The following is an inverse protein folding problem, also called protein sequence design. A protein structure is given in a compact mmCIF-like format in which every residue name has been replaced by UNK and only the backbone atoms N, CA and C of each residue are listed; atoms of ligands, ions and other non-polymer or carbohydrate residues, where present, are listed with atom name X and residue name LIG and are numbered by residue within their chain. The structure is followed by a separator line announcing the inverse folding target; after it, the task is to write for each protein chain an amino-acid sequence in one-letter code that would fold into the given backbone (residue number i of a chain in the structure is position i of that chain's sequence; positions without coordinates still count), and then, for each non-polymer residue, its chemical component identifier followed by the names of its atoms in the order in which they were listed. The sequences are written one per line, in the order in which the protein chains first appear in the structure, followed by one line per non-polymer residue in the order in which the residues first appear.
data_IF_015511525212
#
_entry.id   IF_015511525212
#
_cell.length_a   1.000
_cell.length_b   1.000
_cell.length_c   1.000
_cell.angle_alpha   90.00
_cell.angle_beta   90.00
_cell.angle_gamma   90.00
#
_symmetry.space_group_name_H-M   'P 1'
#
loop_
_entity.id
_entity.type
_entity.pdbx_description
1 polymer ?
#
# COMPACT_ATOMS: atom_id res chain seq x y z
N UNK A 1 -10.82 -9.89 -9.65
CA UNK A 1 -11.84 -8.79 -8.78
C UNK A 1 -11.53 -6.91 -9.14
N UNK A 2 -12.55 -6.61 -9.10
CA UNK A 2 -12.45 -4.83 -9.51
C UNK A 2 -12.36 -4.58 -7.83
N UNK A 3 -11.97 -3.88 -7.01
CA UNK A 3 -12.58 -3.45 -6.06
C UNK A 3 -13.30 -2.29 -5.98
N UNK A 4 -13.25 -1.57 -6.93
CA UNK A 4 -14.32 -0.52 -6.98
C UNK A 4 -15.21 -0.81 -7.24
N UNK A 5 -16.00 -1.73 -8.13
CA UNK A 5 -17.10 -2.51 -8.42
C UNK A 5 -17.35 -3.18 -6.85
N UNK A 6 -16.84 -3.20 -6.26
CA UNK A 6 -16.93 -4.15 -4.74
C UNK A 6 -17.59 -3.26 -3.54
N UNK A 7 -16.90 -2.09 -3.95
CA UNK A 7 -16.96 -0.88 -3.06
C UNK A 7 -18.24 -0.34 -2.93
N UNK A 8 -18.95 -0.16 -4.72
CA UNK A 8 -19.77 0.42 -5.12
C UNK A 8 -20.82 -0.17 -4.33
N UNK A 9 -20.78 -1.57 -4.78
CA UNK A 9 -21.89 -2.52 -3.90
C UNK A 9 -22.21 -2.26 -2.69
N UNK A 10 -21.18 -2.16 -1.84
CA UNK A 10 -21.38 -2.20 -0.25
C UNK A 10 -21.84 -0.60 0.06
N UNK A 11 -21.58 0.36 -0.74
CA UNK A 11 -22.06 1.87 -0.44
C UNK A 11 -20.83 2.45 -0.05
N UNK A 12 -19.74 2.16 -0.21
CA UNK A 12 -18.48 2.50 0.64
C UNK A 12 -17.81 3.53 -0.61
N UNK A 13 -17.99 4.90 -0.26
CA UNK A 13 -17.22 5.98 -1.04
C UNK A 13 -15.66 5.78 -1.11
N UNK A 14 -14.65 6.09 -2.00
CA UNK A 14 -13.53 6.24 -2.10
C UNK A 14 -12.91 7.15 -3.21
N UNK A 15 -11.74 7.31 -3.03
CA UNK A 15 -11.11 8.38 -3.91
C UNK A 15 -11.38 7.64 -5.41
N UNK A 16 -10.90 8.61 -6.72
CA UNK A 16 -11.28 8.29 -8.19
C UNK A 16 -10.24 7.07 -8.23
N UNK A 17 -10.93 6.27 -9.09
CA UNK A 17 -10.23 5.18 -10.17
C UNK A 17 -9.26 5.40 -10.92
N UNK A 18 -9.41 6.63 -11.47
CA UNK A 18 -8.47 7.06 -12.41
C UNK A 18 -6.84 7.69 -11.65
N UNK A 19 -6.78 7.98 -9.90
CA UNK A 19 -5.62 7.96 -9.53
C UNK A 19 -4.92 7.07 -9.47
N UNK A 20 -5.67 5.91 -9.13
CA UNK A 20 -4.93 4.30 -9.07
C UNK A 20 -4.43 3.99 -10.12
N UNK A 21 -4.67 4.59 -11.66
CA UNK A 21 -4.35 4.60 -13.05
C UNK A 21 -2.81 5.38 -13.12
N UNK A 22 -2.71 6.40 -12.06
CA UNK A 22 -1.41 7.19 -12.25
C UNK A 22 -0.69 6.37 -11.00
N UNK A 23 -0.97 5.88 -9.76
CA UNK A 23 -0.20 5.06 -9.39
C UNK A 23 0.31 3.86 -9.66
N UNK A 24 -0.66 3.17 -10.52
CA UNK A 24 -0.01 1.69 -11.39
C UNK A 24 1.19 2.50 -12.56
N UNK A 25 0.98 3.69 -12.94
CA UNK A 25 2.27 4.30 -13.89
C UNK A 25 3.21 4.44 -12.99
N UNK A 26 3.40 5.17 -11.90
CA UNK A 26 4.49 5.49 -11.07
C UNK A 26 5.14 4.20 -10.68
N UNK A 27 4.08 2.75 -10.21
CA UNK A 27 4.79 1.62 -9.97
C UNK A 27 5.75 0.68 -11.09
N UNK A 28 5.06 1.17 -12.03
CA UNK A 28 5.48 0.48 -13.79
C UNK A 28 6.69 1.60 -13.91
N UNK A 29 7.07 2.75 -13.76
CA UNK A 29 8.44 3.37 -13.51
C UNK A 29 9.08 2.73 -12.67
N UNK A 30 8.94 2.98 -11.52
CA UNK A 30 9.81 2.38 -10.49
C UNK A 30 10.20 1.18 -10.62
N UNK A 31 9.35 0.09 -10.96
CA UNK A 31 10.27 -1.17 -11.52
C UNK A 31 10.87 -1.48 -12.61
N UNK A 32 10.72 -0.51 -13.49
CA UNK A 32 11.59 -0.05 -15.01
C UNK A 32 11.07 -0.73 -15.84
N UNK A 33 10.22 -0.81 -15.76
CA UNK A 33 9.09 -1.59 -16.43
C UNK A 33 7.45 -0.95 -17.51
N UNK A 34 7.71 -0.25 -17.84
CA UNK A 34 6.53 0.60 -18.70
C UNK A 34 5.96 -0.12 -19.85
N UNK A 35 4.90 -0.41 -19.76
CA UNK A 35 4.53 -1.39 -21.05
C UNK A 35 4.36 -0.97 -22.15
N UNK A 36 4.12 0.04 -22.49
CA UNK A 36 3.84 1.43 -23.53
C UNK A 36 5.24 2.15 -23.93
N UNK A 37 6.10 2.02 -22.98
CA UNK A 37 7.37 2.84 -23.21
C UNK A 37 8.82 1.53 -23.27
N UNK A 38 8.74 0.91 -22.00
CA UNK A 38 9.89 -0.11 -22.42
C UNK A 38 10.22 -1.25 -23.41
N UNK A 39 8.25 -1.34 -24.20
CA UNK A 39 8.59 -2.69 -24.95
C UNK A 39 8.35 -2.25 -25.60
N UNK A 40 8.69 -2.09 -27.47
CA UNK A 40 8.35 -1.75 -28.89
C UNK A 40 8.41 -2.48 -29.82
N UNK A 41 8.10 -2.96 -30.74
CA UNK A 41 8.36 -3.44 -32.13
C UNK A 41 9.01 -2.76 -33.12
N UNK A 42 10.04 -3.61 -33.92
CA UNK A 42 10.56 -3.02 -35.07
C UNK A 42 10.07 -3.97 -36.07
N UNK A 43 9.77 -3.13 -37.36
CA UNK A 43 9.63 -4.46 -38.50
C UNK A 43 10.74 -4.38 -39.29
N UNK A 44 11.16 -5.51 -39.90
CA UNK A 44 12.26 -5.86 -39.95
C UNK A 44 12.26 -6.22 -41.92
N UNK A 45 10.81 -5.99 -42.48
CA UNK A 45 11.14 -6.26 -43.88
C UNK A 45 10.53 -7.85 -43.88
N UNK A 46 9.82 -8.42 -44.62
CA UNK A 46 8.83 -9.49 -44.90
C UNK A 46 8.15 -9.78 -44.36
N UNK A 47 7.03 -8.57 -43.63
CA UNK A 47 6.14 -8.83 -42.73
C UNK A 47 6.18 -9.16 -41.58
N UNK A 48 7.42 -9.65 -41.18
CA UNK A 48 8.01 -9.62 -39.30
C UNK A 48 8.38 -8.31 -38.82
N UNK A 49 7.98 -8.37 -37.58
CA UNK A 49 7.91 -7.68 -36.25
C UNK A 49 8.90 -8.15 -35.36
N UNK A 50 9.90 -7.56 -34.82
CA UNK A 50 10.89 -8.10 -33.56
C UNK A 50 10.06 -7.28 -32.71
N UNK A 51 10.32 -8.16 -31.75
CA UNK A 51 9.31 -7.09 -30.05
C UNK A 51 11.31 -6.95 -29.78
N UNK A 52 11.34 -5.54 -29.13
CA UNK A 52 12.46 -5.04 -28.60
C UNK A 52 12.11 -4.40 -27.35
N UNK A 53 12.89 -4.57 -26.66
CA UNK A 53 12.83 -3.85 -25.13
C UNK A 53 13.86 -2.80 -25.13
N UNK A 54 13.50 -1.91 -24.85
CA UNK A 54 14.20 -0.94 -24.10
C UNK A 54 14.88 -1.10 -22.60
N UNK A 55 15.95 -0.31 -22.76
CA UNK A 55 17.04 -0.55 -21.30
C UNK A 55 16.31 0.40 -20.67
N UNK A 56 16.27 0.45 -19.28
CA UNK A 56 16.56 1.36 -18.36
C UNK A 56 17.50 1.51 -17.54
N UNK A 57 17.64 2.48 -17.09
CA UNK A 57 18.52 3.59 -16.43
C UNK A 57 18.49 2.76 -14.45
N UNK A 58 17.24 2.85 -14.73
CA UNK A 58 16.89 2.61 -13.15
C UNK A 58 16.64 4.07 -12.34
N UNK A 59 16.71 4.90 -12.78
CA UNK A 59 16.74 6.71 -12.21
C UNK A 59 15.40 6.66 -11.25
N UNK A 60 14.56 5.99 -11.27
CA UNK A 60 13.61 6.30 -10.76
C UNK A 60 13.29 5.63 -9.33
N UNK A 61 13.93 3.94 -9.52
CA UNK A 61 14.32 2.99 -8.32
C UNK A 61 15.42 4.00 -7.24
N UNK A 62 16.82 4.59 -8.26
CA UNK A 62 17.72 5.64 -7.51
C UNK A 62 17.35 6.46 -6.67
N UNK A 63 16.50 7.63 -7.39
CA UNK A 63 15.88 8.63 -6.39
C UNK A 63 15.05 8.34 -5.06
N UNK A 64 14.17 7.13 -5.47
CA UNK A 64 13.99 6.57 -3.88
C UNK A 64 14.24 6.22 -2.85
N UNK A 65 15.11 5.53 -3.69
CA UNK A 65 16.87 4.85 -2.80
C UNK A 65 17.07 5.84 -1.66
N UNK A 66 17.65 6.97 -2.32
CA UNK A 66 18.12 8.23 -2.08
C UNK A 66 17.57 8.81 -1.07
N UNK A 67 15.79 9.24 -1.17
CA UNK A 67 15.20 9.72 -0.15
C UNK A 67 14.62 8.50 1.17
N UNK A 68 14.95 7.35 0.84
CA UNK A 68 14.55 6.03 1.85
C UNK A 68 15.89 6.64 2.83
N UNK A 69 17.33 6.70 2.48
CA UNK A 69 18.23 6.56 2.73
C UNK A 69 18.39 7.69 4.09
N UNK A 70 17.50 9.02 3.52
CA UNK A 70 18.12 10.03 4.16
C UNK A 70 16.73 10.02 5.28
N UNK A 71 15.65 9.46 5.02
CA UNK A 71 14.06 9.69 6.38
C UNK A 71 14.82 8.48 7.17
N UNK A 72 14.86 7.22 6.70
CA UNK A 72 14.61 6.19 7.75
C UNK A 72 16.33 5.66 7.54
N UNK A 73 17.42 5.86 8.10
CA UNK A 73 19.20 5.42 7.85
C UNK A 73 19.47 5.22 9.79
N UNK A 74 20.33 4.23 9.65
CA UNK A 74 20.94 3.67 10.67
C UNK A 74 21.37 4.82 11.67
N UNK A 75 20.78 6.23 11.68
CA UNK A 75 21.18 7.04 13.08
C UNK A 75 19.83 7.77 13.76
N UNK A 76 18.71 7.00 12.79
CA UNK A 76 17.26 7.31 13.28
C UNK A 76 17.07 6.93 14.85
N UNK A 77 16.62 7.37 16.05
CA UNK A 77 16.94 6.71 17.24
C UNK A 77 15.06 6.95 17.61
N UNK A 78 14.61 6.36 18.22
CA UNK A 78 13.00 6.47 18.94
C UNK A 78 13.47 6.56 20.48
N UNK A 79 13.48 7.95 21.22
CA UNK A 79 13.41 7.86 22.73
C UNK A 79 12.08 8.32 22.78
N UNK A 80 11.41 7.42 24.20
CA UNK A 80 10.55 7.47 24.83
C UNK A 80 10.93 7.96 26.28
N UNK A 81 10.49 9.38 26.93
CA UNK A 81 11.17 9.26 28.32
C UNK A 81 10.91 8.34 29.58
N UNK A 82 9.86 7.17 29.26
CA UNK A 82 9.71 6.02 30.18
C UNK A 82 10.10 4.90 29.86
N UNK A 83 10.77 4.56 30.95
CA UNK A 83 11.69 2.91 30.35
C UNK A 83 10.81 1.94 29.95
N UNK A 84 9.73 1.93 30.93
CA UNK A 84 9.08 0.65 30.38
C UNK A 84 8.17 0.57 28.96
N UNK A 85 7.86 2.04 28.64
CA UNK A 85 7.15 1.99 27.40
C UNK A 85 8.13 1.54 26.52
N UNK A 86 9.40 2.67 26.61
CA UNK A 86 10.50 2.23 26.11
C UNK A 86 11.06 0.64 25.33
N UNK A 87 10.82 -0.17 26.25
CA UNK A 87 11.40 -1.46 25.86
C UNK A 87 9.88 -2.25 25.35
N UNK A 88 8.53 -1.80 25.83
CA UNK A 88 7.86 -2.61 25.06
C UNK A 88 7.62 -1.90 23.49
N UNK A 89 7.73 -0.66 23.22
CA UNK A 89 7.61 0.07 21.83
C UNK A 89 8.70 -0.49 21.44
N UNK A 90 10.07 -0.25 21.17
CA UNK A 90 11.33 -1.37 20.94
C UNK A 90 10.75 -2.70 20.68
N UNK A 91 10.53 -3.51 21.68
CA UNK A 91 10.36 -4.98 21.30
C UNK A 91 9.33 -5.13 19.98
N UNK A 92 8.15 -4.27 20.36
CA UNK A 92 7.04 -4.18 18.97
C UNK A 92 7.49 -3.80 17.92
N UNK A 93 8.63 -2.79 17.69
CA UNK A 93 9.30 -2.91 16.05
C UNK A 93 10.07 -3.61 15.95
N UNK A 94 11.17 -4.10 16.48
CA UNK A 94 11.98 -5.34 16.41
C UNK A 94 11.11 -6.73 15.69
N UNK A 95 10.12 -7.21 16.56
CA UNK A 95 8.76 -8.18 15.70
C UNK A 95 8.60 -8.04 14.86
N UNK A 96 7.87 -6.68 14.90
CA UNK A 96 7.88 -5.28 13.68
C UNK A 96 8.48 -5.82 12.04
N UNK A 97 9.95 -5.95 12.54
CA UNK A 97 11.37 -6.06 11.37
C UNK A 97 11.06 -4.13 11.12
N UNK A 98 10.97 -3.22 11.87
CA UNK A 98 10.53 -1.88 11.32
C UNK A 98 12.04 -1.21 10.83
N UNK A 99 13.49 -1.48 11.65
CA UNK A 99 14.16 -0.72 10.47
C UNK A 99 14.39 -1.09 9.51
N UNK A 100 14.41 -2.48 8.67
CA UNK A 100 14.14 -2.85 7.73
C UNK A 100 12.76 -2.37 6.63
N UNK A 101 11.58 -2.74 7.15
CA UNK A 101 10.98 -2.47 6.54
C UNK A 101 10.13 -1.44 6.61
N UNK A 102 10.25 -0.35 7.40
CA UNK A 102 10.51 0.94 7.92
C UNK A 102 11.03 1.87 6.30
N UNK A 103 12.48 1.62 6.36
CA UNK A 103 13.56 1.79 5.36
C UNK A 103 12.90 1.90 4.06
N UNK A 104 12.79 0.32 3.36
CA UNK A 104 11.52 -0.24 2.29
C UNK A 104 10.14 0.49 1.58
N UNK A 105 9.97 0.71 2.92
CA UNK A 105 7.77 1.50 3.07
C UNK A 105 8.24 3.16 2.80
N UNK A 106 9.65 4.08 2.81
CA UNK A 106 10.12 5.14 2.73
C UNK A 106 10.76 5.03 1.15
N UNK A 107 10.54 4.39 0.90
CA UNK A 107 11.57 3.76 -0.55
C UNK A 107 10.00 4.02 -1.41
N UNK A 108 9.14 2.84 -1.28
CA UNK A 108 8.28 2.76 -1.83
C UNK A 108 6.94 3.78 -1.89
N UNK A 109 7.22 4.66 -0.53
CA UNK A 109 6.14 5.77 -0.34
C UNK A 109 6.53 6.93 -0.87
N UNK A 110 8.01 7.10 -1.40
CA UNK A 110 8.57 7.81 -2.54
C UNK A 110 8.13 7.79 -4.11
N UNK A 111 8.18 6.22 -4.32
CA UNK A 111 7.56 5.63 -5.38
C UNK A 111 6.30 5.61 -5.96
N UNK A 112 5.41 5.58 -5.17
CA UNK A 112 4.22 5.47 -5.10
C UNK A 112 2.94 6.33 -4.16
N UNK A 113 3.65 7.23 -3.43
CA UNK A 113 2.98 8.26 -2.87
C UNK A 113 2.36 8.16 -1.53
N UNK A 114 2.03 7.20 -1.80
CA UNK A 114 1.57 6.50 -0.44
C UNK A 114 1.55 5.43 0.58
N UNK A 115 2.11 5.30 1.85
CA UNK A 115 2.14 4.48 2.73
C UNK A 115 1.41 3.78 3.96
N UNK A 116 0.85 3.24 4.31
CA UNK A 116 0.21 2.78 5.56
C UNK A 116 1.12 1.87 6.26
N UNK A 117 0.94 2.21 7.70
CA UNK A 117 1.03 0.89 9.04
C UNK A 117 0.25 0.67 9.58
N UNK A 118 -0.23 -0.25 9.71
CA UNK A 118 -1.80 -1.41 10.22
C UNK A 118 -1.17 -1.81 11.39
N UNK A 119 -1.45 -1.28 12.86
CA UNK A 119 -1.29 -2.23 13.73
C UNK A 119 -2.70 -3.08 14.10
N UNK A 120 -2.05 -4.58 14.61
CA UNK A 120 -3.20 -5.75 14.55
C UNK A 120 -2.87 -6.29 15.58
N UNK A 121 -3.77 -7.05 16.18
CA UNK A 121 -3.53 -8.25 17.22
C UNK A 121 -3.74 -9.90 16.50
N UNK A 122 -2.29 -10.66 17.16
CA UNK A 122 -2.61 -11.66 17.26
C UNK A 122 -2.56 -12.18 18.76
N UNK A 123 -2.15 -13.58 18.49
CA UNK A 123 -2.31 -14.47 19.51
C UNK A 123 -3.61 -14.36 20.72
N UNK A 124 -4.58 -13.45 20.64
CA UNK A 124 -5.47 -13.00 21.87
C UNK A 124 -6.39 -14.10 22.51
N UNK A 125 -5.98 -14.02 23.48
CA UNK A 125 -6.59 -14.94 24.61
C UNK A 125 -7.82 -13.98 25.07
N UNK A 126 -8.72 -13.93 25.36
CA UNK A 126 -9.84 -13.39 25.74
C UNK A 126 -10.66 -14.35 27.05
N UNK A 127 -11.07 -13.24 27.97
CA UNK A 127 -11.93 -13.68 29.20
C UNK A 127 -13.47 -14.05 28.65
N UNK A 128 -14.46 -14.94 29.80
CA UNK A 128 -15.72 -15.80 29.15
C UNK A 128 -16.76 -13.76 29.11
N UNK A 129 -16.18 -12.85 29.09
CA UNK A 129 -17.28 -11.62 29.21
C UNK A 129 -16.04 -10.96 27.54
N UNK A 130 -15.59 -11.55 26.88
CA UNK A 130 -15.29 -10.89 25.40
C UNK A 130 -14.02 -10.25 25.51
N UNK A 131 -13.50 -8.93 26.65
CA UNK A 131 -11.96 -8.61 27.11
C UNK A 131 -10.72 -9.43 26.38
N UNK A 132 -10.26 -8.72 26.23
CA UNK A 132 -8.50 -9.05 25.58
C UNK A 132 -7.66 -9.06 26.77
N UNK A 133 -7.23 -10.33 27.34
CA UNK A 133 -6.52 -10.60 28.49
C UNK A 133 -4.88 -10.27 28.01
N UNK A 134 -4.63 -11.14 26.83
CA UNK A 134 -3.34 -10.73 26.12
C UNK A 134 -3.54 -11.01 24.88
N UNK A 135 -2.59 -10.22 23.86
CA UNK A 135 -2.58 -10.31 22.73
C UNK A 135 -1.23 -9.74 22.17
N UNK A 136 -0.84 -10.14 20.92
CA UNK A 136 0.80 -9.71 20.30
C UNK A 136 0.38 -8.48 19.50
N UNK A 137 1.10 -7.67 19.54
CA UNK A 137 0.86 -6.68 18.60
C UNK A 137 2.05 -7.48 17.11
N UNK A 138 1.18 -6.78 16.19
CA UNK A 138 1.98 -6.98 14.53
C UNK A 138 1.69 -5.84 13.72
N UNK A 139 2.29 -5.32 12.96
CA UNK A 139 2.38 -4.45 12.21
C UNK A 139 2.46 -4.92 10.31
N UNK A 140 1.02 -4.71 10.29
CA UNK A 140 1.08 -4.60 8.90
C UNK A 140 1.69 -3.25 7.79
N UNK A 141 2.10 -3.43 6.16
CA UNK A 141 3.06 -2.61 6.20
C UNK A 141 1.92 -2.44 4.94
N UNK A 142 1.38 -1.37 4.22
CA UNK A 142 0.53 -1.17 2.80
C UNK A 142 1.00 -0.13 2.06
N UNK A 143 0.90 -0.68 0.84
CA UNK A 143 1.32 0.13 -0.47
C UNK A 143 0.15 1.19 -0.88
N UNK A 144 0.20 2.38 -1.57
CA UNK A 144 -0.89 2.96 -2.24
C UNK A 144 -1.98 1.94 -2.78
N UNK A 145 -1.55 0.84 -3.76
CA UNK A 145 -2.94 0.11 -4.52
C UNK A 145 -3.66 -0.53 -3.55
N UNK A 146 -3.06 -0.83 -2.24
CA UNK A 146 -3.98 -1.57 -1.23
C UNK A 146 -4.47 -0.57 -0.14
N UNK A 147 -4.43 0.81 -0.40
CA UNK A 147 -4.96 1.59 0.51
C UNK A 147 -6.49 2.59 -0.02
N UNK A 148 -7.64 2.40 0.12
CA UNK A 148 -8.82 3.03 -0.49
C UNK A 148 -9.18 4.27 0.98
N UNK A 149 -9.02 5.59 0.69
CA UNK A 149 -9.41 6.44 1.84
C UNK A 149 -10.90 6.43 1.57
N UNK A 150 -11.46 6.13 2.79
CA UNK A 150 -13.53 6.42 2.86
C UNK A 150 -13.79 7.32 3.20
N UNK A 151 -12.92 7.90 4.72
CA UNK A 151 -13.27 9.60 4.74
C UNK A 151 -11.86 10.23 5.23
N UNK A 152 -11.89 11.69 4.66
CA UNK A 152 -10.91 12.54 5.12
C UNK A 152 -11.54 13.98 4.77
N UNK A 153 -10.73 15.28 6.17
CA UNK A 153 -10.83 16.36 6.43
C UNK A 153 -9.34 16.94 5.91
N UNK A 154 -9.48 18.06 5.53
CA UNK A 154 -8.16 18.86 4.95
C UNK A 154 -7.11 17.72 4.83
N UNK A 155 -7.35 17.03 3.78
CA UNK A 155 -5.93 16.22 3.31
C UNK A 155 -5.49 15.19 4.73
N UNK A 156 -6.23 14.81 5.44
CA UNK A 156 -5.96 13.57 6.55
C UNK A 156 -7.08 13.08 6.66
N UNK A 157 -6.42 11.73 6.16
CA UNK A 157 -7.45 10.76 5.83
C UNK A 157 -7.99 10.28 7.13
N UNK A 158 -9.42 10.15 7.73
CA UNK A 158 -9.90 9.78 8.75
C UNK A 158 -10.24 8.10 9.29
N UNK A 159 -10.69 7.74 8.26
CA UNK A 159 -11.02 6.58 7.56
C UNK A 159 -10.94 5.84 6.24
N UNK A 160 -10.19 4.33 6.68
CA UNK A 160 -9.36 4.04 5.46
C UNK A 160 -9.93 2.73 5.46
N UNK A 161 -10.22 2.03 4.24
CA UNK A 161 -10.33 0.62 4.04
C UNK A 161 -8.95 0.25 2.80
N UNK A 162 -8.34 -0.65 3.89
CA UNK A 162 -7.10 -2.02 3.94
C UNK A 162 -7.22 -2.96 2.96
N UNK A 163 -6.67 -3.70 1.92
CA UNK A 163 -6.66 -4.27 0.97
C UNK A 163 -5.39 -5.85 1.02
N UNK A 164 -5.29 -6.73 1.94
CA UNK A 164 -4.62 -7.53 1.84
C UNK A 164 -4.71 -8.79 1.12
N UNK A 165 -4.00 -8.91 0.07
CA UNK A 165 -3.92 -9.78 -0.62
C UNK A 165 -2.58 -11.21 -0.11
N UNK A 166 -4.08 -12.49 -0.38
CA UNK A 166 -3.12 -13.86 0.22
C UNK A 166 -3.75 -14.74 -0.67
N UNK A 167 -1.93 -15.42 -1.28
CA UNK A 167 -2.65 -16.91 -1.76
C UNK A 167 -2.70 -17.96 -0.76
N UNK A 168 -3.29 -18.69 -1.31
CA UNK A 168 -3.53 -19.93 -0.28
C UNK A 168 -4.07 -21.41 -1.57
N UNK A 169 -3.49 -22.59 -1.02
CA UNK A 169 -4.09 -23.43 -2.42
C UNK A 169 -4.48 -22.80 -3.76
N UNK A 170 -3.46 -22.19 -4.45
CA UNK A 170 -3.76 -21.59 -5.94
C UNK A 170 -4.87 -20.95 -5.92
N UNK A 171 -5.30 -20.55 -4.83
CA UNK A 171 -6.27 -19.42 -4.75
C UNK A 171 -6.23 -18.06 -4.22
N UNK A 172 -6.64 -17.32 -4.84
CA UNK A 172 -6.04 -15.71 -3.94
C UNK A 172 -7.70 -15.40 -3.29
N UNK A 173 -7.20 -14.81 -1.95
CA UNK A 173 -8.25 -14.18 -1.25
C UNK A 173 -7.49 -12.67 -1.34
N UNK A 174 -8.15 -11.47 -0.70
CA UNK A 174 -8.29 -10.34 -0.82
C UNK A 174 -9.11 -10.09 0.77
N UNK A 175 -8.42 -10.30 1.96
CA UNK A 175 -9.09 -9.49 3.30
C UNK A 175 -9.01 -8.09 3.34
N UNK A 176 -10.29 -7.47 3.37
CA UNK A 176 -10.74 -6.34 3.21
C UNK A 176 -10.87 -5.95 4.71
N UNK A 177 -10.22 -5.06 5.30
CA UNK A 177 -10.49 -4.08 6.84
C UNK A 177 -10.85 -2.56 6.45
N UNK A 178 -11.81 -2.61 7.12
CA UNK A 178 -12.66 -1.07 6.79
C UNK A 178 -12.40 -0.75 8.47
N UNK A 179 -11.44 0.47 8.48
CA UNK A 179 -11.11 1.45 9.84
C UNK A 179 -12.41 2.35 9.49
N UNK A 180 -13.68 2.76 10.46
CA UNK A 180 -14.56 3.52 10.29
C UNK A 180 -14.72 4.15 11.80
N UNK A 181 -15.16 5.44 11.94
CA UNK A 181 -15.61 6.04 13.35
C UNK A 181 -17.07 5.35 13.48
N UNK A 182 -17.59 5.57 14.52
CA UNK A 182 -18.39 4.99 15.03
C UNK A 182 -18.99 6.13 16.45
N UNK A 183 -20.09 6.72 16.52
CA UNK A 183 -20.35 7.46 17.52
C UNK A 183 -20.88 6.43 19.33
N UNK A 184 -19.90 6.47 19.97
CA UNK A 184 -20.09 6.06 21.00
C UNK A 184 -21.69 6.21 21.91
N UNK A 185 -22.26 5.56 23.03
CA UNK A 185 -23.43 5.70 24.17
C UNK A 185 -23.25 7.02 24.44
N UNK A 186 -21.91 6.97 25.14
CA UNK A 186 -21.64 8.50 25.82
C UNK A 186 -21.43 9.36 25.08
N UNK A 187 -21.66 9.74 23.73
CA UNK A 187 -21.45 11.17 22.84
C UNK A 187 -19.93 11.48 22.06
N UNK A 188 -19.27 10.06 22.44
CA UNK A 188 -18.17 10.57 22.38
C UNK A 188 -17.75 9.60 20.49
N UNK A 189 -16.46 9.53 19.76
CA UNK A 189 -16.48 8.43 19.19
C UNK A 189 -15.42 7.34 19.40
N UNK A 190 -15.20 6.27 19.11
CA UNK A 190 -14.26 4.98 18.68
C UNK A 190 -14.26 4.94 16.84
N UNK A 191 -12.60 4.34 16.91
CA UNK A 191 -12.71 3.30 15.87
C UNK A 191 -13.04 2.06 16.01
N UNK A 192 -13.38 1.48 14.64
CA UNK A 192 -14.16 0.22 14.60
C UNK A 192 -14.10 -0.50 13.63
N UNK A 193 -13.05 -1.78 13.14
CA UNK A 193 -12.66 -2.33 12.35
C UNK A 193 -13.89 -3.30 12.14
N UNK A 194 -13.63 -3.81 10.58
CA UNK A 194 -14.76 -4.38 9.92
C UNK A 194 -14.35 -5.01 8.83
N UNK A 195 -13.76 -6.53 8.88
CA UNK A 195 -13.20 -7.35 8.53
C UNK A 195 -14.43 -8.23 7.40
N UNK A 196 -13.50 -8.34 6.23
CA UNK A 196 -14.60 -8.90 5.01
C UNK A 196 -13.32 -9.72 4.39
N UNK A 197 -13.60 -11.05 3.93
CA UNK A 197 -12.84 -11.83 3.33
C UNK A 197 -13.36 -12.19 1.66
N UNK A 198 -13.04 -12.16 0.83
CA UNK A 198 -13.44 -12.16 -0.84
C UNK A 198 -12.06 -13.19 -1.30
N UNK A 199 -12.97 -13.93 -1.91
CA UNK A 199 -12.61 -15.12 -2.78
C UNK A 199 -11.88 -13.91 -4.06
N UNK A 200 -11.09 -14.10 -4.55
CA UNK A 200 -10.67 -12.98 -5.77
C UNK A 200 -10.12 -14.12 -7.00
N UNK A 201 -10.17 -15.28 -6.83
CA UNK A 201 -9.89 -16.03 -8.18
C UNK A 201 -11.05 -16.35 -9.18
N UNK A 202 -12.70 -16.16 -9.29
CA UNK A 202 -13.03 -16.18 -10.04
C UNK A 202 -13.99 -14.91 -10.62
N UNK A 203 -13.40 -14.09 -10.71
CA UNK A 203 -13.91 -12.74 -11.30
C UNK A 203 -14.50 -11.89 -10.69
N UNK A 204 -15.47 -11.79 -10.43
CA UNK A 204 -16.22 -10.58 -9.64
C UNK A 204 -16.09 -10.84 -8.22
N UNK A 205 -15.59 -11.56 -7.17
CA UNK A 205 -15.12 -11.87 -6.25
C UNK A 205 -16.17 -12.26 -5.18
N UNK A 206 -16.02 -13.28 -4.81
CA UNK A 206 -16.96 -13.94 -3.85
C UNK A 206 -17.06 -14.01 -2.39
N UNK A 207 -17.44 -12.73 -1.22
CA UNK A 207 -17.64 -12.69 -0.25
C UNK A 207 -17.94 -14.44 0.32
N UNK A 208 -16.96 -14.33 1.46
CA UNK A 208 -16.67 -15.78 2.02
C UNK A 208 -17.61 -15.34 3.75
N UNK A 209 -18.72 -15.68 3.86
CA UNK A 209 -19.04 -16.24 5.02
C UNK A 209 -17.90 -16.58 6.39
N UNK A 210 -18.27 -15.80 7.65
CA UNK A 210 -17.26 -16.23 8.90
C UNK A 210 -17.21 -17.44 9.08
N UNK A 211 -17.77 -18.66 8.58
CA UNK A 211 -17.46 -20.18 8.57
C UNK A 211 -16.91 -20.67 7.58
N UNK A 212 -16.70 -20.02 6.32
CA UNK A 212 -15.78 -19.96 5.23
C UNK A 212 -14.61 -20.13 5.52
N UNK A 213 -14.31 -18.51 5.68
CA UNK A 213 -13.44 -18.15 6.26
C UNK A 213 -12.37 -18.40 7.20
N UNK A 214 -13.07 -18.58 8.33
CA UNK A 214 -12.34 -19.35 9.33
C UNK A 214 -11.77 -21.11 9.01
N UNK A 215 -12.11 -21.74 8.38
CA UNK A 215 -11.43 -23.21 7.73
C UNK A 215 -10.04 -22.54 7.30
N UNK A 216 -9.63 -21.83 6.74
CA UNK A 216 -8.34 -21.48 5.70
C UNK A 216 -7.74 -20.75 7.51
N UNK A 217 -6.29 -21.18 7.06
CA UNK A 217 -5.21 -21.36 8.15
C UNK A 217 -4.94 -20.10 8.54
N UNK A 218 -5.21 -18.77 7.13
CA UNK A 218 -4.62 -18.13 7.76
C UNK A 218 -5.42 -16.45 8.36
N UNK A 219 -6.91 -16.64 8.32
CA UNK A 219 -7.58 -16.53 8.30
C UNK A 219 -8.84 -16.62 9.63
N UNK A 220 -8.29 -17.86 10.31
CA UNK A 220 -8.84 -18.26 11.73
C UNK A 220 -8.67 -17.12 12.77
N UNK A 221 -10.05 -17.34 13.19
CA UNK A 221 -9.88 -16.75 14.43
C UNK A 221 -10.04 -14.84 13.81
N UNK A 222 -10.33 -14.60 12.90
CA UNK A 222 -10.18 -13.33 12.30
C UNK A 222 -11.96 -13.07 12.59
N UNK A 223 -11.96 -11.99 13.71
CA UNK A 223 -13.37 -11.39 14.12
C UNK A 223 -13.67 -10.27 12.88
N UNK A 224 -15.08 -10.61 12.63
CA UNK A 224 -15.80 -9.76 11.65
C UNK A 224 -15.90 -8.38 11.43
N UNK A 225 -15.74 -8.27 13.05
CA UNK A 225 -16.10 -6.56 13.65
C UNK A 225 -14.78 -6.74 14.98
N UNK A 226 -13.81 -5.36 15.17
CA UNK A 226 -13.64 -5.71 16.28
C UNK A 226 -14.14 -3.66 16.82
N UNK A 227 -14.38 -4.09 17.88
CA UNK A 227 -14.84 -2.53 18.79
C UNK A 227 -13.02 -1.99 19.43
N UNK A 228 -12.69 -1.33 19.41
CA UNK A 228 -10.93 -0.76 19.40
C UNK A 228 -11.27 0.30 21.04
N UNK A 229 -12.36 0.93 21.06
CA UNK A 229 -12.28 1.56 22.38
C UNK A 229 -11.55 2.94 22.60
N UNK A 230 -11.02 3.28 21.45
CA UNK A 230 -10.17 3.93 21.31
C UNK A 230 -10.66 5.21 19.71
N UNK A 231 -10.42 6.26 20.22
CA UNK A 231 -10.60 7.80 19.99
C UNK A 231 -9.76 7.79 18.84
N UNK A 232 -8.17 7.03 18.29
CA UNK A 232 -7.22 7.35 17.58
C UNK A 232 -7.41 6.47 16.78
N UNK A 233 -7.01 6.77 15.28
CA UNK A 233 -6.83 5.68 14.02
C UNK A 233 -6.04 4.29 14.71
N UNK A 234 -6.32 3.23 14.27
CA UNK A 234 -5.88 1.62 14.64
C UNK A 234 -4.63 1.81 13.21
N UNK A 235 -4.36 3.27 12.19
CA UNK A 235 -3.75 2.91 11.36
C UNK A 235 -2.83 3.98 11.58
N UNK A 236 -1.67 4.23 10.77
CA UNK A 236 -0.96 5.81 10.24
C UNK A 236 -0.76 5.57 8.95
N UNK A 237 -1.00 6.47 8.02
CA UNK A 237 -1.13 7.03 6.70
C UNK A 237 0.45 7.78 6.50
N UNK A 238 1.15 7.44 5.82
CA UNK A 238 2.73 8.02 5.68
C UNK A 238 2.87 8.93 3.94
N UNK A 239 2.99 9.96 3.82
CA UNK A 239 3.05 10.70 2.55
C UNK A 239 4.09 11.79 2.86
N UNK A 240 4.68 11.58 1.60
CA UNK A 240 5.99 12.77 1.48
C UNK A 240 5.34 14.36 1.38
N UNK A 241 5.64 15.32 2.29
CA UNK A 241 5.12 16.68 2.59
C UNK A 241 5.54 17.20 0.90
N UNK A 242 4.87 16.71 0.00
CA UNK A 242 4.78 18.05 -1.15
C UNK A 242 3.13 17.92 -1.74
N UNK A 243 3.03 18.94 -2.68
CA UNK A 243 1.80 19.32 -2.80
C UNK A 243 1.13 18.01 -4.12
N UNK A 244 0.03 17.75 -4.51
CA UNK A 244 -0.37 16.50 -4.97
C UNK A 244 -0.97 17.55 -6.13
N UNK A 245 -0.36 17.69 -7.46
CA UNK A 245 -0.50 18.74 -8.60
C UNK A 245 -1.12 17.63 -9.74
N UNK A 246 -0.97 16.37 -9.78
CA UNK A 246 -1.25 15.29 -11.00
C UNK A 246 -2.74 15.16 -10.43
N UNK A 247 -3.32 15.14 -9.49
CA UNK A 247 -4.89 15.36 -9.52
C UNK A 247 -5.79 16.41 -9.46
N UNK A 248 -6.78 15.97 -10.06
CA UNK A 248 -7.75 17.27 -10.50
C UNK A 248 -8.47 17.70 -9.41
N UNK A 249 -8.36 16.93 -8.49
CA UNK A 249 -9.45 16.99 -7.22
C UNK A 249 -8.59 17.33 -6.26
N UNK A 250 -7.96 18.34 -5.95
CA UNK A 250 -7.26 19.14 -4.67
C UNK A 250 -7.63 18.35 -3.35
N UNK A 251 -8.76 17.96 -3.24
CA UNK A 251 -9.50 17.63 -1.95
C UNK A 251 -8.57 15.55 -1.70
N UNK A 252 -8.15 15.27 -2.64
CA UNK A 252 -7.74 13.61 -2.68
C UNK A 252 -6.57 13.74 -1.71
N UNK A 253 -6.71 12.60 -0.59
CA UNK A 253 -5.72 12.66 0.50
C UNK A 253 -4.39 12.34 0.19
N UNK A 254 -4.22 11.45 -0.68
CA UNK A 254 -3.50 10.46 -1.28
C UNK A 254 -2.21 11.38 -1.79
N UNK A 255 -0.68 10.86 -1.31
CA UNK A 255 0.01 11.58 -1.85
C UNK A 255 0.48 11.06 -3.06
N UNK A 256 1.35 11.81 -3.75
CA UNK A 256 1.83 11.56 -5.46
C UNK A 256 3.98 11.04 -5.34
N UNK A 257 3.99 10.32 -6.32
CA UNK A 257 5.26 10.16 -6.17
C UNK A 257 6.58 10.95 -6.95
N UNK A 258 7.16 10.84 -6.17
CA UNK A 258 8.31 12.20 -6.47
C UNK A 258 8.78 12.74 -7.44
N UNK A 259 8.68 11.59 -8.72
CA UNK A 259 8.73 11.48 -10.07
C UNK A 259 7.78 11.35 -10.74
N UNK A 260 6.67 12.09 -10.09
CA UNK A 260 5.57 12.09 -10.96
C UNK A 260 5.16 13.39 -11.90
N UNK A 261 6.11 14.41 -11.62
CA UNK A 261 6.23 15.64 -12.59
C UNK A 261 7.40 15.63 -13.60
N UNK A 262 8.05 14.37 -13.31
CA UNK A 262 9.37 14.01 -14.26
C UNK A 262 9.41 12.84 -15.06
N UNK A 263 8.15 12.32 -15.21
CA UNK A 263 8.61 10.88 -16.16
C UNK A 263 8.56 10.96 -17.49
N UNK A 264 8.54 12.06 -18.20
CA UNK A 264 9.05 13.15 -19.38
C UNK A 264 10.34 12.79 -19.70
N UNK A 265 11.02 13.31 -18.67
CA UNK A 265 12.43 13.80 -18.49
C UNK A 265 13.31 12.06 -18.26
N UNK A 266 12.41 11.52 -17.24
CA UNK A 266 13.02 10.01 -17.47
C UNK A 266 12.51 9.30 -18.47
N UNK A 267 12.16 9.20 -18.83
CA UNK A 267 11.68 8.51 -20.92
C UNK A 267 12.87 9.11 -21.54
N UNK A 268 13.34 10.30 -21.03
CA UNK A 268 14.13 10.75 -22.43
C UNK A 268 15.78 10.07 -21.88
N UNK A 269 15.75 10.19 -20.39
CA UNK A 269 17.13 9.28 -19.90
C UNK A 269 16.94 8.14 -20.37
N UNK A 270 16.12 7.20 -20.35
CA UNK A 270 16.13 5.88 -20.89
C UNK A 270 15.95 5.63 -22.41
N UNK A 271 15.37 6.90 -23.10
CA UNK A 271 15.81 6.69 -24.62
C UNK A 271 17.26 6.84 -24.40
N UNK A 272 17.95 7.52 -24.65
CA UNK A 272 18.96 8.26 -24.96
C UNK A 272 20.04 6.90 -23.83
N UNK A 273 19.93 6.72 -22.91
CA UNK A 273 20.69 5.05 -22.68
C UNK A 273 20.45 4.10 -23.29
N UNK A 274 18.95 3.67 -23.39
CA UNK A 274 18.80 2.46 -25.12
C UNK A 274 19.64 2.99 -25.67
N UNK A 275 19.72 3.98 -26.42
CA UNK A 275 20.44 4.83 -27.77
C UNK A 275 21.63 4.00 -27.65
N UNK A 276 22.31 4.62 -27.27
CA UNK A 276 23.87 4.50 -26.79
C UNK A 276 24.37 3.35 -26.56
N UNK A 277 23.73 2.47 -25.89
CA UNK A 277 23.49 1.15 -25.46
C UNK A 277 23.37 -0.11 -26.57
N UNK A 278 22.30 0.39 -27.90
CA UNK A 278 22.61 0.07 -29.33
C UNK A 278 23.60 0.46 -30.01
N UNK A 279 24.22 1.43 -30.04
CA UNK A 279 25.16 1.99 -30.80
C UNK A 279 26.35 0.43 -30.43
N UNK A 280 26.72 0.70 -29.46
CA UNK A 280 27.68 -0.56 -28.88
C UNK A 280 27.50 -1.98 -29.18
N UNK A 281 26.25 -2.34 -29.16
CA UNK A 281 25.84 -3.74 -29.81
C UNK A 281 26.03 -3.99 -31.11
N UNK A 282 25.44 -2.81 -31.89
CA UNK A 282 25.33 -2.77 -33.15
C UNK A 282 26.68 -2.57 -33.95
N UNK A 283 27.60 -1.89 -33.77
CA UNK A 283 29.41 -2.30 -33.99
C UNK A 283 29.15 -0.58 -34.88
N UNK A 284 28.22 0.48 -34.94
CA UNK A 284 28.67 1.72 -35.27
C UNK A 284 28.80 2.63 -34.25
#
# INVERSE_FOLDING_TARGET
MNIFTYLKKKGIDTVDSSFYTKIKLWDSWYRGNVAKFHSYRIYNGSGKHTNCRRKSLGMTKKVCEDIADLLLNEKVKITIGDNATSDFVNQVLEDARFNVLGNEYQERKAACGTVAYVPYLTDMEVDEGGNIISAKIKLDYVVSRSIYPTAWENGRITECLFVFEKTYQRKKYAHMQLHKRETTEDGGFQYVIENGVVLASDGAGKELSEEDWNKIPYFQGLAPRVETGSDKPQFVIDKLNIANNVDEDDTNPMGVSIYANACDVLAKIDLEYDSYANEFELGR
#
